data_IF_368954160245
#
_entry.id   IF_368954160245
#
_cell.length_a   1.000
_cell.length_b   1.000
_cell.length_c   1.000
_cell.angle_alpha   90.00
_cell.angle_beta   90.00
_cell.angle_gamma   90.00
#
_symmetry.space_group_name_H-M   'P 1'
#
loop_
_entity.id
_entity.type
_entity.pdbx_description
1 polymer ?
#
# COMPACT_ATOMS: atom_id res chain seq x y z
N UNK A 1 21.93 32.72 4.59
CA UNK A 1 21.89 31.46 5.06
C UNK A 1 20.54 31.20 6.20
N UNK A 2 20.06 30.53 6.19
CA UNK A 2 19.20 29.89 6.92
C UNK A 2 17.34 30.11 6.06
N UNK A 3 16.93 29.68 4.83
CA UNK A 3 15.48 29.54 4.99
C UNK A 3 15.06 28.27 5.81
N UNK A 4 14.10 28.36 6.63
CA UNK A 4 13.33 27.51 7.06
C UNK A 4 12.81 26.07 6.34
N UNK A 5 13.38 25.35 6.08
CA UNK A 5 12.14 24.19 5.50
C UNK A 5 11.42 24.24 6.42
N UNK A 6 9.98 24.78 6.31
CA UNK A 6 8.50 24.43 6.94
C UNK A 6 7.86 23.56 5.51
N UNK A 7 8.40 22.52 6.14
CA UNK A 7 7.80 21.09 5.27
C UNK A 7 6.58 20.42 6.42
N UNK A 8 5.94 21.43 6.30
CA UNK A 8 4.49 20.98 6.84
C UNK A 8 3.05 21.09 5.47
N UNK A 9 3.94 19.91 4.61
CA UNK A 9 2.90 19.36 3.42
C UNK A 9 1.70 19.21 4.16
N UNK A 10 0.73 20.06 4.61
CA UNK A 10 -0.93 19.73 4.80
C UNK A 10 -1.12 18.56 3.78
N UNK A 11 -1.23 17.33 4.15
CA UNK A 11 -2.14 16.41 2.76
C UNK A 11 -3.31 16.79 2.92
N UNK A 12 -3.93 17.14 1.97
CA UNK A 12 -5.21 17.89 1.59
C UNK A 12 -5.97 16.34 1.40
N UNK A 13 -6.77 16.26 2.23
CA UNK A 13 -7.92 15.90 2.58
C UNK A 13 -9.09 15.54 1.36
N UNK A 14 -8.99 16.86 0.73
CA UNK A 14 -9.93 17.36 -0.46
C UNK A 14 -9.31 16.13 -1.54
N UNK A 15 -8.40 16.83 -2.30
CA UNK A 15 -7.74 16.06 -2.97
C UNK A 15 -7.32 14.56 -2.70
N UNK A 16 -7.65 14.05 -1.93
CA UNK A 16 -7.63 12.71 -1.34
C UNK A 16 -8.64 11.69 -1.55
N UNK A 17 -9.88 12.38 -2.10
CA UNK A 17 -11.21 12.23 -2.23
C UNK A 17 -11.49 12.17 -3.63
N UNK A 18 -10.86 13.46 -4.28
CA UNK A 18 -10.84 13.63 -5.89
C UNK A 18 -9.86 12.37 -6.51
N UNK A 19 -8.68 12.08 -5.99
CA UNK A 19 -8.04 11.32 -6.53
C UNK A 19 -7.05 10.97 -6.03
N UNK A 20 -7.83 9.47 -5.38
CA UNK A 20 -6.73 8.16 -4.53
C UNK A 20 -5.92 7.80 -4.79
N UNK A 21 -4.54 8.30 -4.28
CA UNK A 21 -2.85 7.82 -5.23
C UNK A 21 -2.68 6.49 -4.80
N UNK A 22 -2.18 5.81 -5.05
CA UNK A 22 -1.11 4.74 -4.34
C UNK A 22 -0.57 4.74 -3.08
N UNK A 23 0.12 6.22 -2.89
CA UNK A 23 0.95 7.00 -2.23
C UNK A 23 -0.01 7.01 -1.22
N UNK A 24 -1.35 7.61 -1.26
CA UNK A 24 -1.79 7.93 -0.16
C UNK A 24 -3.13 6.69 0.45
N UNK A 25 -3.15 5.89 -0.42
CA UNK A 25 -3.80 5.05 0.08
C UNK A 25 -2.56 3.90 1.25
N UNK A 26 -1.43 3.94 0.47
CA UNK A 26 -0.91 3.86 1.58
C UNK A 26 -0.68 4.31 3.03
N UNK A 27 -0.38 5.86 2.73
CA UNK A 27 0.28 6.17 3.86
C UNK A 27 -1.56 6.23 5.07
N UNK A 28 -2.36 6.35 4.14
CA UNK A 28 -4.00 6.03 4.93
C UNK A 28 -3.93 4.83 6.00
N UNK A 29 -2.96 3.76 5.31
CA UNK A 29 -3.30 1.91 5.76
C UNK A 29 -1.94 2.18 6.77
N UNK A 30 -1.01 2.83 6.73
CA UNK A 30 0.03 2.74 7.78
C UNK A 30 -0.59 3.50 8.75
N UNK A 31 -1.03 4.69 8.55
CA UNK A 31 -1.58 5.21 9.69
C UNK A 31 -2.65 4.93 10.89
N UNK A 32 -3.67 4.41 9.72
CA UNK A 32 -4.94 3.66 10.43
C UNK A 32 -4.51 2.42 11.53
N UNK A 33 -3.46 1.48 10.50
CA UNK A 33 -3.42 0.64 11.55
C UNK A 33 -2.09 0.61 12.44
N UNK A 34 -1.57 1.63 12.27
CA UNK A 34 -0.16 2.32 13.14
C UNK A 34 0.62 1.23 13.33
N UNK A 35 0.95 0.85 11.95
CA UNK A 35 2.45 0.03 11.25
C UNK A 35 3.55 0.45 12.07
N UNK A 36 4.51 -0.15 11.75
CA UNK A 36 5.94 0.86 12.02
C UNK A 36 6.29 0.47 10.29
N UNK A 37 6.55 1.68 9.89
CA UNK A 37 7.26 2.16 8.72
C UNK A 37 8.66 1.05 8.55
N UNK A 38 9.84 0.79 9.43
CA UNK A 38 10.86 0.67 9.63
C UNK A 38 10.54 -1.24 9.32
N UNK A 39 9.45 -2.06 9.63
CA UNK A 39 9.22 -3.19 10.12
C UNK A 39 8.35 -3.21 9.56
N UNK A 40 7.66 -3.29 8.26
CA UNK A 40 6.23 -3.42 7.37
C UNK A 40 6.20 -5.23 7.34
N UNK A 41 5.17 -5.98 7.67
CA UNK A 41 5.08 -6.67 7.28
C UNK A 41 4.11 -7.18 5.88
N UNK A 42 5.29 -7.06 4.52
CA UNK A 42 4.37 -7.47 3.47
C UNK A 42 3.00 -7.83 2.76
N UNK A 43 3.17 -9.17 3.84
CA UNK A 43 1.83 -10.01 3.67
C UNK A 43 0.73 -9.43 3.80
N UNK A 44 0.77 -8.68 5.13
CA UNK A 44 -0.16 -8.08 5.74
C UNK A 44 -0.60 -6.45 5.19
N UNK A 45 0.48 -6.27 4.54
CA UNK A 45 0.38 -4.47 3.74
C UNK A 45 -0.64 -5.15 2.67
N UNK A 46 0.13 -5.96 1.89
CA UNK A 46 -0.22 -6.15 0.67
C UNK A 46 -1.82 -7.00 0.82
N UNK A 47 -2.43 -7.61 1.81
CA UNK A 47 -3.49 -8.03 1.68
C UNK A 47 -4.93 -6.79 2.63
N UNK A 48 -4.24 -5.73 3.51
CA UNK A 48 -5.05 -4.99 3.52
C UNK A 48 -5.05 -3.81 2.54
N UNK A 49 -4.22 -3.63 1.72
CA UNK A 49 -4.38 -2.49 0.82
C UNK A 49 -5.31 -3.24 -0.30
N UNK A 50 -5.38 -4.30 -0.94
CA UNK A 50 -6.41 -5.17 -1.41
C UNK A 50 -7.58 -4.93 -1.05
N UNK A 51 -7.94 -5.11 0.19
CA UNK A 51 -9.33 -4.79 1.06
C UNK A 51 -9.01 -3.38 0.48
N UNK A 52 -8.70 -2.49 0.85
CA UNK A 52 -8.95 -0.83 0.42
C UNK A 52 -9.67 -0.99 -1.10
N UNK A 53 -8.97 -1.42 -1.58
CA UNK A 53 -9.12 -1.08 -3.15
C UNK A 53 -10.28 -1.95 -3.29
N UNK A 54 -10.60 -2.78 -2.59
CA UNK A 54 -12.12 -3.59 -2.63
C UNK A 54 -13.42 -2.77 -2.26
N UNK A 55 -13.22 -1.95 -0.90
CA UNK A 55 -13.95 -0.87 -0.26
C UNK A 55 -14.55 -0.08 -1.49
N UNK A 56 -13.25 0.76 -2.17
CA UNK A 56 -13.39 1.88 -2.69
C UNK A 56 -13.93 1.22 -4.27
N UNK A 57 -14.39 0.08 -4.67
CA UNK A 57 -15.32 -0.47 -5.88
C UNK A 57 -16.59 -0.78 -5.54
N UNK A 58 -16.37 -1.39 -4.02
CA UNK A 58 -17.99 -1.67 -3.70
C UNK A 58 -18.60 -0.48 -2.90
N UNK A 59 -18.10 0.85 -2.97
CA UNK A 59 -18.64 2.10 -2.96
C UNK A 59 -18.89 3.27 -4.11
N UNK A 60 -18.60 2.38 -5.26
CA UNK A 60 -18.81 2.71 -6.51
C UNK A 60 -17.72 3.91 -6.34
N UNK A 61 -16.47 4.31 -5.83
CA UNK A 61 -15.78 5.42 -6.41
C UNK A 61 -14.79 4.86 -7.21
N UNK A 62 -14.37 5.63 -7.68
CA UNK A 62 -13.32 5.51 -8.90
C UNK A 62 -11.81 5.44 -8.10
N UNK A 63 -11.56 4.06 -8.84
CA UNK A 63 -10.61 3.58 -8.58
C UNK A 63 -9.01 4.21 -9.74
N UNK A 64 -7.73 4.87 -9.07
CA UNK A 64 -7.12 5.46 -10.33
C UNK A 64 -6.25 4.30 -10.48
N UNK A 65 -6.05 4.24 -12.08
CA UNK A 65 -5.31 3.20 -12.98
C UNK A 65 -3.54 3.31 -12.11
N UNK A 66 -2.99 3.71 -11.60
CA UNK A 66 -2.10 4.06 -10.73
C UNK A 66 -1.99 3.42 -9.27
N UNK A 67 -3.37 3.03 -8.55
CA UNK A 67 -3.47 2.81 -7.04
C UNK A 67 -4.09 1.14 -7.58
N UNK A 68 -4.43 0.84 -8.72
CA UNK A 68 -4.78 -0.76 -8.81
C UNK A 68 -2.71 -1.50 -9.98
N UNK A 69 -2.75 -0.69 -10.14
CA UNK A 69 -1.38 -1.14 -10.41
C UNK A 69 -0.34 -1.49 -9.18
N UNK A 70 -0.33 -0.28 -8.23
CA UNK A 70 0.31 -0.85 -7.19
C UNK A 70 -0.29 -2.08 -6.21
N UNK A 71 -1.48 -2.22 -6.53
CA UNK A 71 -2.23 -3.16 -5.98
C UNK A 71 -1.81 -4.60 -6.40
N UNK A 72 -1.44 -4.32 -7.90
CA UNK A 72 -0.78 -5.38 -8.32
C UNK A 72 0.60 -5.99 -8.14
N UNK A 73 1.24 -5.38 -7.82
CA UNK A 73 2.96 -4.86 -7.66
C UNK A 73 3.15 -5.63 -6.25
N UNK A 74 2.15 -5.26 -5.44
CA UNK A 74 2.17 -5.99 -4.03
C UNK A 74 1.87 -7.40 -4.21
N UNK A 75 0.48 -7.70 -4.71
CA UNK A 75 0.34 -8.94 -4.99
C UNK A 75 1.24 -10.06 -4.93
N UNK A 76 2.04 -9.69 -6.49
CA UNK A 76 3.09 -9.75 -7.17
C UNK A 76 4.10 -10.24 -5.97
N UNK A 77 4.88 -9.30 -4.93
CA UNK A 77 5.49 -9.35 -4.23
C UNK A 77 5.11 -10.32 -2.61
N UNK A 78 3.83 -10.21 -2.60
CA UNK A 78 3.14 -11.41 -1.71
C UNK A 78 3.53 -12.85 -2.26
N UNK A 79 3.11 -13.02 -3.44
CA UNK A 79 3.44 -14.01 -4.13
C UNK A 79 4.74 -14.49 -4.37
N UNK A 80 5.87 -14.05 -4.40
CA UNK A 80 7.16 -14.14 -4.08
C UNK A 80 7.63 -14.19 -2.90
N UNK A 81 7.19 -13.80 -1.56
CA UNK A 81 7.24 -14.67 -0.23
C UNK A 81 6.24 -16.22 -0.08
N UNK A 82 5.63 -16.56 -0.64
CA UNK A 82 5.01 -17.71 -0.85
C UNK A 82 6.45 -18.90 -1.22
N UNK A 83 6.85 -19.69 -0.15
CA UNK A 83 7.64 -20.92 -0.48
C UNK A 83 6.81 -22.09 -0.77
N UNK A 84 6.90 -22.44 -1.71
CA UNK A 84 6.26 -23.05 -2.49
C UNK A 84 7.04 -24.85 -1.93
N UNK A 85 6.14 -25.91 -1.39
CA UNK A 85 6.91 -27.15 -1.17
C UNK A 85 7.53 -27.73 -1.66
N UNK A 86 8.24 -27.29 -2.80
CA UNK A 86 8.81 -27.94 -3.73
C UNK A 86 10.44 -28.31 -3.52
N UNK A 87 11.26 -26.73 -2.61
CA UNK A 87 12.02 -26.65 -2.85
C UNK A 87 12.98 -27.56 -1.14
N UNK A 88 12.60 -28.97 -0.35
CA UNK A 88 12.88 -29.35 0.04
C UNK A 88 13.64 -30.86 0.04
N UNK A 89 13.94 -30.61 -1.86
CA UNK A 89 14.21 -31.99 -2.10
C UNK A 89 15.69 -32.04 -3.30
N UNK A 90 16.64 -31.19 -2.66
CA UNK A 90 17.77 -31.23 -3.39
C UNK A 90 19.48 -30.26 -2.63
N UNK A 91 19.26 -31.04 -1.57
CA UNK A 91 20.47 -31.03 -0.41
C UNK A 91 20.05 -32.40 0.36
N UNK A 92 20.19 -33.40 -0.28
CA UNK A 92 21.43 -34.77 0.42
C UNK A 92 22.43 -34.78 0.11
#
# INVERSE_FOLDING_TARGET
>A
MNKELNEQESIDLVGLIEQPTWKSILLDLVRKEKMDVWAIDLVELSQKYLQRIQELKENNLRIPANAMLACAILLKLKSRTIKLPHEEEEKK
#
